data_IF_412007607197
#
_entry.id   IF_412007607197
#
_cell.length_a   1.000
_cell.length_b   1.000
_cell.length_c   1.000
_cell.angle_alpha   90.00
_cell.angle_beta   90.00
_cell.angle_gamma   90.00
#
_symmetry.space_group_name_H-M   'P 1'
#
loop_
_entity.id
_entity.type
_entity.pdbx_description
1 polymer ?
#
# COMPACT_ATOMS: atom_id res chain seq x y z
N UNK A 1 -9.63 3.17 24.95
CA UNK A 1 -9.69 3.86 23.14
C UNK A 1 -8.69 2.90 22.31
N UNK A 2 -8.72 1.78 22.84
CA UNK A 2 -7.68 0.42 22.08
C UNK A 2 -8.81 -0.09 20.97
N UNK A 3 -9.85 -0.59 21.01
CA UNK A 3 -10.38 -1.23 20.78
C UNK A 3 -11.47 -0.28 18.92
N UNK A 4 -11.18 0.87 19.19
CA UNK A 4 -11.53 1.65 17.81
C UNK A 4 -10.11 1.34 16.84
N UNK A 5 -8.70 1.69 17.47
CA UNK A 5 -8.07 1.60 16.51
C UNK A 5 -7.68 0.23 15.87
N UNK A 6 -7.59 -0.65 16.77
CA UNK A 6 -7.81 -2.30 16.65
C UNK A 6 -8.70 -2.53 15.60
N UNK A 7 -9.88 -2.15 15.10
CA UNK A 7 -10.89 -2.00 14.37
C UNK A 7 -11.03 -1.10 12.91
N UNK A 8 -9.76 -0.55 12.83
CA UNK A 8 -9.96 0.49 11.81
C UNK A 8 -8.97 -0.43 10.93
N UNK A 9 -7.61 -0.57 11.89
CA UNK A 9 -6.27 -1.84 11.38
C UNK A 9 -7.13 -2.99 10.57
N UNK A 10 -8.15 -3.60 11.12
CA UNK A 10 -8.49 -5.18 10.79
C UNK A 10 -9.54 -4.65 9.70
N UNK A 11 -10.31 -3.47 9.34
CA UNK A 11 -10.74 -2.93 8.33
C UNK A 11 -10.01 -2.78 6.68
N UNK A 12 -9.01 -1.88 7.38
CA UNK A 12 -7.96 -1.99 6.41
C UNK A 12 -7.28 -2.98 5.94
N UNK A 13 -6.76 -4.31 6.49
CA UNK A 13 -6.33 -5.73 6.62
C UNK A 13 -7.25 -6.11 5.24
N UNK A 14 -8.61 -6.11 5.67
CA UNK A 14 -10.01 -6.22 4.63
C UNK A 14 -9.96 -6.21 3.74
N UNK A 15 -9.68 -4.62 3.73
CA UNK A 15 -9.78 -4.05 1.81
C UNK A 15 -8.57 -4.59 1.08
N UNK A 16 -7.68 -4.28 2.08
CA UNK A 16 -6.56 -4.88 1.29
C UNK A 16 -6.45 -6.61 0.54
N UNK A 17 -7.16 -7.38 1.32
CA UNK A 17 -7.72 -8.61 0.96
C UNK A 17 -8.61 -9.04 0.20
N UNK A 18 -9.23 -8.45 -0.09
CA UNK A 18 -10.89 -8.17 -1.05
C UNK A 18 -9.78 -8.01 -2.13
N UNK A 19 -9.08 -6.40 -2.21
CA UNK A 19 -8.61 -6.19 -3.68
C UNK A 19 -7.63 -7.35 -4.00
N UNK A 20 -6.92 -7.92 -3.15
CA UNK A 20 -5.93 -8.93 -3.51
C UNK A 20 -6.27 -10.11 -4.32
N UNK A 21 -7.99 -10.76 -3.48
CA UNK A 21 -8.76 -11.55 -4.04
C UNK A 21 -9.17 -11.66 -5.36
N UNK A 22 -9.78 -10.33 -5.66
CA UNK A 22 -10.25 -10.18 -6.61
C UNK A 22 -9.43 -9.48 -8.03
N UNK A 23 -8.58 -9.06 -8.17
CA UNK A 23 -7.46 -9.00 -9.05
C UNK A 23 -6.48 -10.23 -9.10
N UNK A 24 -5.89 -10.81 -7.82
CA UNK A 24 -4.75 -11.75 -7.70
C UNK A 24 -5.19 -13.71 -7.34
N UNK A 25 -6.68 -13.33 -6.91
CA UNK A 25 -6.91 -14.27 -6.61
C UNK A 25 -6.16 -14.89 -5.33
N UNK A 26 -5.38 -14.07 -4.17
CA UNK A 26 -4.56 -14.27 -3.31
C UNK A 26 -5.27 -13.68 -2.54
N UNK A 27 -4.93 -14.29 -0.72
CA UNK A 27 -5.17 -14.00 0.76
C UNK A 27 -4.63 -12.33 0.87
N UNK A 28 -3.01 -12.51 0.18
CA UNK A 28 -1.89 -11.58 1.05
C UNK A 28 -0.61 -11.41 -0.17
N UNK A 29 -0.91 -9.80 -0.15
CA UNK A 29 0.41 -9.44 -1.61
C UNK A 29 1.21 -9.17 -0.75
N UNK A 30 2.93 -9.98 -0.81
CA UNK A 30 4.05 -9.37 -0.59
C UNK A 30 4.75 -9.24 -1.31
N UNK A 31 4.89 -7.96 -2.49
CA UNK A 31 5.86 -7.53 -3.38
C UNK A 31 6.98 -8.25 -2.93
N UNK A 32 7.68 -8.69 -3.81
CA UNK A 32 8.82 -9.30 -4.13
C UNK A 32 9.86 -9.13 -5.27
N UNK A 33 10.71 -8.66 -5.37
CA UNK A 33 12.11 -8.42 -6.78
C UNK A 33 12.07 -9.76 -6.61
N UNK A 34 11.94 -10.70 -7.87
CA UNK A 34 12.43 -11.92 -8.55
C UNK A 34 13.72 -12.43 -8.84
N UNK A 35 13.80 -11.43 -9.49
CA UNK A 35 15.55 -11.28 -10.38
C UNK A 35 15.99 -9.73 -10.12
N UNK A 36 16.97 -9.83 -9.58
CA UNK A 36 17.87 -8.54 -8.84
C UNK A 36 18.63 -8.33 -10.09
N UNK A 37 18.82 -9.09 -11.32
CA UNK A 37 19.87 -8.78 -12.48
C UNK A 37 19.16 -8.09 -13.68
N UNK A 38 17.60 -8.24 -13.28
CA UNK A 38 17.07 -7.32 -14.34
C UNK A 38 15.32 -6.76 -13.51
N UNK A 39 15.74 -5.60 -13.23
CA UNK A 39 15.30 -4.86 -11.98
C UNK A 39 14.23 -4.46 -13.21
N UNK A 40 12.52 -4.03 -13.01
CA UNK A 40 11.89 -3.91 -13.85
C UNK A 40 11.58 -2.39 -12.94
N UNK A 41 10.61 -1.21 -13.69
CA UNK A 41 9.71 0.24 -13.16
C UNK A 41 9.15 -0.35 -11.82
N UNK A 42 8.38 -1.28 -11.50
CA UNK A 42 7.60 -2.14 -10.25
C UNK A 42 8.55 -2.03 -9.52
N UNK A 43 9.65 -2.88 -9.56
CA UNK A 43 10.70 -3.10 -8.14
C UNK A 43 11.39 -2.05 -8.06
N UNK A 44 11.67 -1.19 -8.85
CA UNK A 44 12.49 0.39 -8.54
C UNK A 44 11.39 0.85 -7.96
N UNK A 45 10.18 1.23 -7.98
CA UNK A 45 9.11 1.87 -7.37
C UNK A 45 9.35 1.14 -5.96
N UNK A 46 9.12 -0.06 -5.60
CA UNK A 46 9.05 -0.75 -4.19
C UNK A 46 10.16 -0.54 -3.75
N UNK A 47 11.56 -1.06 -4.40
CA UNK A 47 12.60 -0.02 -3.81
C UNK A 47 12.28 1.24 -3.07
N UNK A 48 12.27 2.44 -3.92
CA UNK A 48 11.69 3.43 -3.69
C UNK A 48 11.03 3.92 -2.01
N UNK A 49 9.64 3.47 -2.52
CA UNK A 49 9.10 3.66 -1.36
C UNK A 49 9.22 2.81 -0.14
N UNK A 50 9.80 1.75 -0.24
CA UNK A 50 10.46 1.12 1.29
C UNK A 50 11.51 2.00 1.91
N UNK A 51 12.12 2.29 1.16
CA UNK A 51 13.06 3.67 1.38
C UNK A 51 12.35 4.66 2.39
N UNK A 52 11.43 5.15 1.87
CA UNK A 52 10.64 6.29 2.23
C UNK A 52 9.66 5.49 3.68
N UNK A 53 9.50 4.88 3.54
CA UNK A 53 8.67 4.40 4.45
C UNK A 53 9.58 4.13 6.07
N UNK A 54 10.52 3.69 5.64
CA UNK A 54 12.07 3.37 7.07
C UNK A 54 12.40 4.65 7.01
N UNK A 55 12.21 5.84 6.27
CA UNK A 55 12.36 7.25 6.32
C UNK A 55 11.12 8.23 7.21
N UNK A 56 10.57 7.30 7.62
CA UNK A 56 9.08 7.60 8.16
C UNK A 56 8.58 8.87 7.12
N UNK A 57 8.90 8.83 5.87
CA UNK A 57 8.48 10.06 4.51
C UNK A 57 7.30 9.79 4.09
N UNK A 58 6.27 9.48 4.55
CA UNK A 58 5.08 8.45 4.17
C UNK A 58 3.91 9.18 2.99
N UNK A 59 4.17 10.85 3.43
CA UNK A 59 3.16 11.63 2.29
C UNK A 59 4.12 11.18 1.09
N UNK A 60 5.54 11.42 1.18
CA UNK A 60 6.24 11.51 -0.20
C UNK A 60 6.22 10.05 -1.07
N UNK A 61 6.21 8.88 -0.13
CA UNK A 61 6.36 7.87 -0.69
C UNK A 61 4.59 7.65 -1.42
N UNK A 62 3.44 8.05 -0.62
CA UNK A 62 2.23 7.86 -1.12
C UNK A 62 1.95 9.07 -2.39
N UNK A 63 2.44 10.14 -2.73
CA UNK A 63 2.91 11.19 -4.25
C UNK A 63 3.63 10.23 -4.68
N UNK A 64 4.25 9.88 -5.12
CA UNK A 64 5.34 9.01 -5.42
C UNK A 64 4.27 7.99 -6.27
N UNK A 65 3.82 6.90 -5.26
CA UNK A 65 3.00 5.40 -5.58
C UNK A 65 1.90 5.99 -6.69
N UNK A 66 1.34 7.68 -6.27
CA UNK A 66 0.48 8.28 -7.60
C UNK A 66 0.93 8.31 -8.72
N UNK A 67 1.92 8.99 -8.63
CA UNK A 67 2.67 9.55 -9.80
C UNK A 67 2.83 8.52 -10.87
N UNK A 68 3.13 7.20 -10.03
CA UNK A 68 4.01 6.51 -11.58
C UNK A 68 3.30 4.77 -10.96
N UNK A 69 2.28 4.74 -10.94
CA UNK A 69 1.10 3.65 -10.94
C UNK A 69 0.60 3.76 -12.54
N UNK A 70 0.28 2.55 -12.85
CA UNK A 70 0.08 2.17 -14.63
C UNK A 70 -1.08 1.50 -14.37
N UNK A 71 -2.27 1.71 -14.64
CA UNK A 71 -3.55 1.05 -14.60
C UNK A 71 -3.98 -0.39 -14.90
N UNK A 72 -2.76 0.00 -16.32
CA UNK A 72 -2.62 -1.44 -17.18
C UNK A 72 -1.79 -2.45 -16.64
N UNK A 73 -1.42 -2.37 -15.41
CA UNK A 73 -0.26 -3.38 -15.58
C UNK A 73 -0.30 -3.52 -13.71
N UNK A 74 -1.28 -4.71 -13.57
CA UNK A 74 -1.32 -5.49 -12.04
C UNK A 74 -0.13 -5.49 -11.09
N UNK A 75 1.09 -5.54 -11.93
CA UNK A 75 2.33 -5.61 -10.92
C UNK A 75 2.30 -4.07 -9.86
N UNK A 76 1.79 -3.04 -10.79
CA UNK A 76 1.95 -2.04 -9.90
C UNK A 76 0.50 -1.82 -8.76
N UNK A 77 -0.64 -2.53 -8.82
CA UNK A 77 -1.37 -2.80 -8.19
C UNK A 77 -0.60 -3.83 -6.99
N UNK A 78 0.00 -4.81 -6.98
CA UNK A 78 0.85 -5.72 -6.26
C UNK A 78 1.57 -4.53 -5.49
N UNK A 79 2.43 -3.50 -6.22
CA UNK A 79 3.00 -2.74 -5.20
C UNK A 79 2.48 -1.72 -4.20
N UNK A 80 1.51 -1.59 -4.97
CA UNK A 80 0.45 -0.73 -4.13
C UNK A 80 -0.03 -1.07 -2.95
N UNK A 81 -0.51 -2.74 -2.99
CA UNK A 81 -1.12 -3.11 -1.84
C UNK A 81 0.00 -3.26 -0.58
N UNK A 82 1.20 -3.70 -0.98
CA UNK A 82 2.42 -3.87 -0.23
C UNK A 82 3.11 -3.05 0.44
N UNK A 83 2.32 -1.58 -0.25
CA UNK A 83 3.25 -0.40 0.22
C UNK A 83 1.77 -0.32 1.72
N UNK A 84 0.18 -0.07 1.41
CA UNK A 84 -0.78 -0.20 2.32
C UNK A 84 -0.65 -1.30 3.42
N UNK A 85 -0.03 -2.37 3.09
CA UNK A 85 -0.04 -3.23 4.08
C UNK A 85 1.10 -3.22 5.34
N UNK A 86 2.11 -2.38 5.00
CA UNK A 86 3.44 -1.82 5.32
C UNK A 86 3.23 -0.76 6.27
N UNK A 87 2.31 0.27 5.39
CA UNK A 87 2.36 1.45 6.14
C UNK A 87 1.30 1.31 7.88
N UNK A 88 -0.01 0.31 7.34
CA UNK A 88 -1.10 -0.51 8.07
C UNK A 88 -0.11 -1.50 9.54
N UNK A 89 1.38 -1.48 9.38
CA UNK A 89 1.89 -2.29 10.09
C UNK A 89 2.69 -1.23 10.64
N UNK A 90 2.67 -0.37 10.48
CA UNK A 90 3.56 0.37 11.31
C UNK A 90 2.81 0.92 12.98
N UNK A 91 3.52 1.45 13.49
CA UNK A 91 2.53 1.99 14.99
C UNK A 91 1.92 3.19 14.86
N UNK A 92 1.00 3.79 15.97
CA UNK A 92 0.36 5.25 15.27
C UNK A 92 1.16 6.09 15.38
N UNK A 93 2.40 6.02 16.33
CA UNK A 93 3.35 6.93 17.01
C UNK A 93 4.48 7.10 15.67
N UNK A 94 4.29 6.10 14.58
CA UNK A 94 5.42 6.41 13.48
C UNK A 94 4.46 7.39 12.30
N UNK A 95 3.06 6.66 12.24
CA UNK A 95 2.43 7.27 11.32
C UNK A 95 2.24 9.02 11.46
N UNK A 96 1.91 9.43 13.12
CA UNK A 96 2.16 10.61 13.41
C UNK A 96 2.93 11.07 13.55
N UNK A 97 4.47 10.84 13.44
CA UNK A 97 5.35 11.42 13.45
C UNK A 97 5.35 11.70 11.69
N UNK A 98 4.94 11.02 10.92
CA UNK A 98 5.14 11.11 9.51
C UNK A 98 4.22 12.03 8.86
N UNK A 99 3.46 12.46 9.86
CA UNK A 99 2.05 13.82 9.75
C UNK A 99 1.01 12.52 8.89
N UNK A 100 0.97 11.42 9.16
CA UNK A 100 -0.45 10.25 8.28
C UNK A 100 -1.02 9.48 9.54
N UNK A 101 -1.95 9.33 8.66
CA UNK A 101 -2.94 8.28 9.59
C UNK A 101 -3.72 6.98 9.35
N UNK A 102 -4.42 6.54 9.90
CA UNK A 102 -4.98 4.93 9.46
C UNK A 102 -6.29 5.32 8.38
N UNK A 103 -7.26 6.77 8.82
CA UNK A 103 -7.90 7.62 7.43
C UNK A 103 -6.72 7.46 6.07
N UNK A 104 -5.92 8.02 6.06
CA UNK A 104 -5.57 8.26 4.86
C UNK A 104 -5.20 7.33 4.29
N UNK A 105 -4.50 5.73 4.39
CA UNK A 105 -4.56 4.60 4.55
C UNK A 105 -5.62 4.39 3.81
N UNK A 106 -7.16 4.19 4.21
CA UNK A 106 -8.20 3.75 3.90
C UNK A 106 -8.63 4.56 2.40
N UNK A 107 -8.49 5.77 2.79
CA UNK A 107 -8.55 6.91 1.43
C UNK A 107 -7.69 6.39 0.52
N UNK A 108 -6.65 6.17 0.62
CA UNK A 108 -5.59 6.01 -0.46
C UNK A 108 -6.01 4.19 -1.01
N UNK A 109 -6.40 3.44 -0.28
CA UNK A 109 -6.37 1.89 -0.85
C UNK A 109 -7.96 2.14 -2.04
N UNK A 110 -9.46 3.35 -1.13
CA UNK A 110 -10.31 3.68 -2.03
C UNK A 110 -10.08 4.02 -3.28
N UNK A 111 -8.91 4.75 -3.03
CA UNK A 111 -8.81 5.33 -4.30
C UNK A 111 -7.72 4.57 -5.23
N UNK A 112 -6.92 3.86 -5.29
CA UNK A 112 -5.98 2.75 -5.85
C UNK A 112 -7.35 1.80 -6.49
N UNK A 113 -8.31 1.74 -5.43
CA UNK A 113 -9.27 0.38 -5.84
C UNK A 113 -10.03 0.99 -6.63
N UNK A 114 -10.69 2.34 -6.93
CA UNK A 114 -11.26 3.25 -8.07
C UNK A 114 -10.59 3.05 -9.07
N UNK A 115 -9.37 3.29 -9.31
CA UNK A 115 -7.99 3.21 -10.67
C UNK A 115 -8.50 2.25 -11.46
N UNK A 116 -8.16 0.86 -10.74
CA UNK A 116 -8.37 -0.22 -10.91
C UNK A 116 -9.62 -0.65 -11.71
N UNK A 117 -10.86 0.54 -11.46
CA UNK A 117 -12.51 -0.67 -11.14
C UNK A 117 -13.02 -1.06 -10.65
N UNK A 118 -12.33 -1.48 -9.28
CA UNK A 118 -13.39 -1.44 -8.25
C UNK A 118 -13.52 -0.84 -7.27
N UNK A 119 -14.78 -1.04 -6.96
CA UNK A 119 -15.53 0.03 -6.09
C UNK A 119 -15.77 -0.78 -5.00
N UNK A 120 -15.07 -0.22 -3.62
CA UNK A 120 -15.10 -0.44 -2.11
C UNK A 120 -16.51 -0.64 -1.71
#
# INVERSE_FOLDING_TARGET
>A
MFYQKDWIMKQIQSMIQLIARFFFKKDIIKYKIVDETNITQTDLLHKELVGLINSLRINEAENLLFERIRTNDLNYLAVALDFYRRLNELSDEQLEEADFSRDEIKNGLEEISRMYGLKL
#
